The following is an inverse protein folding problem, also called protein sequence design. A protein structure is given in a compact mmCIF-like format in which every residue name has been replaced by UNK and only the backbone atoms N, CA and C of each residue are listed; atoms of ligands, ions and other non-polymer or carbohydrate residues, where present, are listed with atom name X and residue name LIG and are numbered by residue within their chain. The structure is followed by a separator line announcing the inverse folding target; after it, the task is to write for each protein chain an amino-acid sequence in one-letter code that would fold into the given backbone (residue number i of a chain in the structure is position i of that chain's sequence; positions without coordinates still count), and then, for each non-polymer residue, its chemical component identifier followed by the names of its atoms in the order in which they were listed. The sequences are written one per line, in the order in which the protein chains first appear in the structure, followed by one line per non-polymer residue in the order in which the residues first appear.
data_IF_259969558812
#
_entry.id   IF_259969558812
#
_cell.length_a   1.000
_cell.length_b   1.000
_cell.length_c   1.000
_cell.angle_alpha   90.00
_cell.angle_beta   90.00
_cell.angle_gamma   90.00
#
_symmetry.space_group_name_H-M   'P 1'
#
loop_
_entity.id
_entity.type
_entity.pdbx_description
1 polymer ?
#
# COMPACT_ATOMS: atom_id res chain seq x y z
N UNK A 1 -11.78 13.33 2.02
CA UNK A 1 -12.29 12.13 1.07
C UNK A 1 -11.43 11.45 0.14
N UNK A 2 -11.15 10.39 -0.06
CA UNK A 2 -10.14 9.70 -0.79
C UNK A 2 -10.37 9.34 -2.12
N UNK A 3 -9.44 10.23 -3.27
CA UNK A 3 -10.17 9.79 -4.80
C UNK A 3 -8.96 9.08 -5.08
N UNK A 4 -9.86 8.19 -5.74
CA UNK A 4 -9.60 6.95 -6.45
C UNK A 4 -9.23 7.39 -7.73
N UNK A 5 -8.00 6.95 -8.34
CA UNK A 5 -7.56 6.93 -9.80
C UNK A 5 -7.50 5.70 -10.52
N UNK A 6 -8.42 5.37 -11.22
CA UNK A 6 -8.47 4.57 -11.85
C UNK A 6 -7.26 4.27 -13.35
N UNK A 7 -6.22 3.75 -13.51
CA UNK A 7 -5.23 3.96 -14.71
C UNK A 7 -5.50 3.69 -15.67
N UNK A 8 -4.77 3.61 -16.60
CA UNK A 8 -4.40 2.13 -17.88
C UNK A 8 -3.73 1.56 -17.60
N UNK A 9 -3.84 0.16 -17.89
CA UNK A 9 -3.15 -0.96 -17.75
C UNK A 9 -1.32 -0.36 -17.91
N UNK A 10 -1.11 -0.31 -16.82
CA UNK A 10 0.83 -0.31 -16.71
C UNK A 10 1.58 -1.91 -17.02
N UNK A 11 3.16 -1.70 -17.60
CA UNK A 11 3.63 -2.91 -17.56
C UNK A 11 4.24 -3.54 -16.76
N UNK A 12 4.08 -4.51 -16.50
CA UNK A 12 4.54 -5.35 -15.01
C UNK A 12 5.85 -4.90 -14.76
N UNK A 13 6.51 -4.22 -13.75
CA UNK A 13 7.65 -3.61 -13.61
C UNK A 13 8.90 -5.61 -13.64
N UNK A 14 10.07 -5.08 -14.45
CA UNK A 14 10.41 -6.48 -14.63
C UNK A 14 10.85 -7.37 -13.27
N UNK A 15 10.23 -8.18 -12.60
CA UNK A 15 10.60 -9.02 -11.82
C UNK A 15 11.68 -9.27 -11.64
N UNK A 16 12.94 -8.51 -11.00
CA UNK A 16 13.81 -9.04 -10.18
C UNK A 16 13.71 -9.97 -9.34
N UNK A 17 14.56 -11.26 -9.52
CA UNK A 17 14.63 -12.40 -8.49
C UNK A 17 14.29 -12.33 -7.35
N UNK A 18 14.84 -11.03 -6.70
CA UNK A 18 14.69 -11.12 -5.29
C UNK A 18 13.43 -9.83 -5.16
N UNK A 19 12.53 -9.62 -5.57
CA UNK A 19 11.66 -9.29 -5.33
C UNK A 19 10.37 -10.23 -4.98
N UNK A 20 10.59 -11.12 -4.36
CA UNK A 20 9.84 -11.90 -3.51
C UNK A 20 8.88 -10.93 -2.85
N UNK A 21 8.20 -10.39 -2.91
CA UNK A 21 7.16 -9.27 -1.82
C UNK A 21 6.94 -10.13 -0.57
N UNK A 22 6.98 -9.13 0.56
CA UNK A 22 6.26 -9.43 1.66
C UNK A 22 5.21 -10.39 0.93
N UNK A 23 5.00 -11.33 2.04
CA UNK A 23 3.74 -12.10 1.77
C UNK A 23 2.88 -11.67 3.21
N UNK A 24 3.79 -10.92 4.16
CA UNK A 24 3.28 -10.84 5.59
C UNK A 24 3.17 -9.35 6.08
N UNK A 25 1.96 -8.41 6.42
CA UNK A 25 1.91 -7.19 6.87
C UNK A 25 3.25 -6.63 8.17
N UNK A 26 3.86 -7.47 8.33
CA UNK A 26 5.30 -7.34 9.58
C UNK A 26 5.76 -6.96 8.34
N UNK A 27 6.28 -7.92 7.25
CA UNK A 27 7.30 -7.72 6.07
C UNK A 27 7.18 -6.36 5.37
N UNK A 28 6.02 -5.92 5.25
CA UNK A 28 5.82 -4.94 4.56
C UNK A 28 6.37 -3.99 5.46
N UNK A 29 5.92 -3.40 6.56
CA UNK A 29 6.36 -2.72 7.91
C UNK A 29 8.09 -2.66 7.92
N UNK A 30 8.37 -3.86 7.86
CA UNK A 30 9.88 -3.41 7.67
C UNK A 30 10.52 -3.12 6.41
N UNK A 31 9.72 -3.54 5.00
CA UNK A 31 10.59 -2.69 3.90
C UNK A 31 10.67 -1.73 4.00
N UNK A 32 9.43 -0.83 4.28
CA UNK A 32 9.22 0.42 4.50
C UNK A 32 10.08 1.29 5.37
N UNK A 33 10.32 0.84 6.26
CA UNK A 33 11.01 1.67 7.44
C UNK A 33 12.39 0.94 6.60
N UNK A 34 13.02 0.06 6.25
CA UNK A 34 14.45 -0.25 5.73
C UNK A 34 14.79 1.51 4.60
N UNK A 35 13.89 0.91 3.38
CA UNK A 35 13.57 2.08 2.35
C UNK A 35 13.48 3.47 3.17
N UNK A 36 13.01 3.71 3.65
CA UNK A 36 12.71 5.16 4.39
C UNK A 36 14.50 5.50 5.32
N UNK A 37 14.63 4.32 5.90
CA UNK A 37 16.28 4.85 6.81
C UNK A 37 17.09 4.93 5.87
N UNK A 38 17.33 4.02 5.00
CA UNK A 38 18.80 4.44 3.82
C UNK A 38 18.28 5.38 3.17
N UNK A 39 17.17 6.07 3.03
CA UNK A 39 17.02 7.12 1.87
C UNK A 39 17.34 8.18 3.14
N UNK A 40 17.15 8.45 4.18
CA UNK A 40 17.45 9.38 5.16
C UNK A 40 19.05 9.20 5.43
N UNK A 41 19.47 8.50 5.01
CA UNK A 41 21.17 8.21 5.88
C UNK A 41 21.71 8.77 4.68
N UNK A 42 21.18 8.65 2.85
CA UNK A 42 22.06 9.15 2.30
C UNK A 42 21.64 10.70 2.14
N UNK A 43 21.11 11.04 3.03
CA UNK A 43 20.73 12.55 2.84
C UNK A 43 19.79 13.07 1.61
N UNK A 44 18.93 12.19 1.16
CA UNK A 44 17.66 12.30 0.10
C UNK A 44 16.68 12.57 0.78
N UNK A 45 16.30 12.36 2.08
CA UNK A 45 14.64 13.15 2.27
C UNK A 45 14.51 13.16 3.74
N UNK A 46 13.76 13.79 4.67
CA UNK A 46 13.54 13.68 6.11
C UNK A 46 13.36 12.98 6.33
N UNK A 47 13.60 12.64 7.61
CA UNK A 47 12.93 11.15 8.43
C UNK A 47 12.09 11.53 9.69
N UNK A 48 10.88 12.11 8.89
CA UNK A 48 9.85 12.23 10.37
C UNK A 48 9.34 11.19 10.94
N UNK A 49 9.30 10.65 11.85
CA UNK A 49 8.84 9.53 12.36
C UNK A 49 7.44 9.38 12.93
N UNK A 50 6.81 10.31 12.53
CA UNK A 50 5.07 10.29 12.33
C UNK A 50 5.09 9.81 10.79
N UNK A 51 5.52 10.29 9.75
CA UNK A 51 5.56 9.71 8.38
C UNK A 51 6.03 8.51 8.20
N UNK A 52 6.98 7.66 8.97
CA UNK A 52 7.55 6.51 9.01
C UNK A 52 6.15 5.27 9.04
N UNK A 53 5.17 5.84 10.47
CA UNK A 53 4.61 5.31 11.34
C UNK A 53 3.70 5.04 9.81
N UNK A 54 3.17 6.15 9.48
CA UNK A 54 2.07 6.28 8.65
C UNK A 54 2.20 5.53 7.46
N UNK A 55 3.69 5.79 6.88
CA UNK A 55 3.87 4.71 5.23
C UNK A 55 3.71 3.39 6.02
N UNK A 56 4.21 2.81 6.97
CA UNK A 56 4.27 1.42 7.58
C UNK A 56 2.40 1.22 7.86
N UNK A 57 1.81 2.07 8.28
CA UNK A 57 0.58 1.66 8.76
C UNK A 57 -0.15 1.34 7.26
N UNK A 58 0.25 1.94 5.93
CA UNK A 58 -0.56 2.13 4.87
C UNK A 58 -0.42 1.03 4.30
N UNK A 59 1.42 0.27 4.48
CA UNK A 59 1.87 -0.68 3.77
C UNK A 59 0.63 -1.84 4.48
N UNK A 60 1.06 -2.17 5.78
CA UNK A 60 0.01 -2.84 6.34
C UNK A 60 -1.09 -3.32 6.04
N UNK A 61 -1.84 -2.28 5.53
CA UNK A 61 -3.36 -2.25 5.12
C UNK A 61 -3.56 -2.17 4.04
N UNK A 62 -2.87 -2.33 2.93
CA UNK A 62 -2.57 -2.39 1.51
C UNK A 62 -2.19 -4.20 1.11
N UNK A 63 -1.58 -4.46 2.44
CA UNK A 63 -1.29 -5.96 2.07
C UNK A 63 -2.13 -6.89 2.61
N UNK A 64 -2.90 -6.53 4.10
CA UNK A 64 -3.47 -6.84 4.69
C UNK A 64 -5.16 -7.18 3.78
N UNK A 65 -5.41 -5.93 2.87
CA UNK A 65 -6.59 -6.06 2.07
C UNK A 65 -6.13 -7.63 0.68
N UNK A 66 -4.80 -6.93 0.50
CA UNK A 66 -4.70 -7.73 -0.67
C UNK A 66 -4.73 -9.64 -0.10
N UNK A 67 -4.02 -9.99 0.67
CA UNK A 67 -4.49 -11.60 1.79
C UNK A 67 -5.72 -11.69 2.06
N UNK A 68 -6.61 -11.07 2.71
CA UNK A 68 -8.00 -10.86 2.99
C UNK A 68 -8.86 -10.69 1.72
N UNK A 69 -8.66 -10.09 0.72
CA UNK A 69 -9.97 -9.97 -0.60
C UNK A 69 -9.33 -10.07 -1.35
N UNK A 70 -7.90 -9.84 -1.96
CA UNK A 70 -7.15 -9.69 -3.12
C UNK A 70 -6.32 -11.13 -3.68
N UNK A 71 -6.47 -12.27 -3.22
CA UNK A 71 -5.96 -13.46 -3.25
C UNK A 71 -4.67 -13.87 -3.14
N UNK A 72 -3.92 -12.80 -2.29
CA UNK A 72 -3.00 -12.83 -1.67
C UNK A 72 -1.83 -11.78 -2.79
N UNK A 73 -0.83 -11.31 -2.10
CA UNK A 73 0.05 -10.24 -2.72
C UNK A 73 0.73 -11.36 -3.63
N UNK A 74 0.68 -10.84 -4.67
CA UNK A 74 1.56 -11.02 -5.88
C UNK A 74 2.75 -9.96 -6.40
N UNK A 75 3.33 -9.03 -5.81
CA UNK A 75 4.03 -8.09 -5.82
C UNK A 75 3.89 -6.81 -4.72
N UNK A 76 5.30 -6.56 -4.14
CA UNK A 76 5.02 -5.43 -3.28
C UNK A 76 6.49 -5.02 -3.83
N UNK A 77 6.57 -3.19 -3.95
CA UNK A 77 7.52 -2.22 -4.26
C UNK A 77 7.37 -0.93 -3.46
N UNK A 78 8.55 -0.65 -2.27
CA UNK A 78 8.28 0.58 -1.76
C UNK A 78 10.09 1.11 -2.59
N UNK A 79 9.27 2.92 -2.97
CA UNK A 79 10.52 3.54 -3.12
C UNK A 79 10.19 5.03 -2.78
N UNK A 80 11.40 5.97 -2.76
CA UNK A 80 10.93 7.21 -2.41
C UNK A 80 10.96 7.84 -3.60
N UNK A 81 10.12 8.91 -3.98
CA UNK A 81 9.64 9.58 -4.60
C UNK A 81 9.60 11.28 -4.55
N UNK A 82 11.37 11.67 -4.77
CA UNK A 82 10.69 13.05 -4.00
C UNK A 82 10.84 13.45 -2.89
N UNK A 83 9.52 14.10 -1.89
CA UNK A 83 9.52 13.82 -0.84
C UNK A 83 8.58 13.43 -0.34
N UNK A 84 7.98 12.29 -1.15
CA UNK A 84 6.80 11.23 -0.66
C UNK A 84 7.42 9.66 -0.34
N UNK A 85 7.09 9.05 0.05
CA UNK A 85 7.43 7.33 0.06
C UNK A 85 6.10 6.67 -0.98
N UNK A 86 6.33 5.78 -2.12
CA UNK A 86 5.21 5.18 -3.08
C UNK A 86 5.47 3.84 -2.37
N UNK A 87 4.19 3.32 -1.79
CA UNK A 87 4.01 2.26 -1.28
C UNK A 87 2.62 1.50 -2.87
N UNK A 88 3.42 0.27 -3.24
CA UNK A 88 3.03 -0.10 -4.42
C UNK A 88 2.90 -2.05 -4.05
N UNK A 89 1.17 -2.45 -4.24
CA UNK A 89 1.05 -3.76 -3.53
C UNK A 89 0.29 -4.35 -4.97
N UNK A 90 0.76 -5.42 -5.28
CA UNK A 90 -0.12 -6.10 -5.86
C UNK A 90 -0.79 -7.39 -5.84
N UNK A 91 -2.08 -7.73 -6.17
CA UNK A 91 -2.92 -8.83 -6.21
C UNK A 91 -3.48 -9.18 -7.13
N UNK A 92 -4.56 -10.55 -6.97
CA UNK A 92 -5.04 -11.10 -8.03
C UNK A 92 -6.44 -10.34 -8.68
N UNK A 93 -7.02 -10.19 -7.80
CA UNK A 93 -8.32 -9.56 -7.64
C UNK A 93 -8.65 -8.32 -8.75
N UNK A 94 -9.39 -8.75 -9.59
CA UNK A 94 -9.83 -7.16 -9.95
C UNK A 94 -10.80 -6.28 -9.20
N UNK A 95 -11.31 -6.44 -8.20
CA UNK A 95 -12.23 -5.54 -7.64
C UNK A 95 -11.45 -4.68 -6.77
N UNK A 96 -11.99 -3.53 -6.77
CA UNK A 96 -11.29 -2.14 -6.04
C UNK A 96 -11.77 -2.77 -4.54
N UNK A 97 -10.64 -2.12 -3.65
CA UNK A 97 -11.10 -1.70 -2.45
C UNK A 97 -12.56 -1.57 -1.91
N UNK A 98 -13.39 -1.69 -0.76
CA UNK A 98 -14.50 -0.67 -0.59
C UNK A 98 -14.12 -0.40 1.30
N UNK A 99 -14.65 0.53 1.63
CA UNK A 99 -14.66 0.98 2.78
C UNK A 99 -15.95 0.04 3.29
N UNK A 100 -16.19 -0.54 4.20
CA UNK A 100 -17.59 -1.54 4.90
C UNK A 100 -17.46 -0.46 5.98
N UNK A 101 -19.01 -0.05 6.63
CA UNK A 101 -19.44 -0.18 7.38
C UNK A 101 -18.75 -0.74 8.88
N UNK A 102 -17.54 -0.25 9.81
CA UNK A 102 -17.39 -0.62 10.82
C UNK A 102 -18.57 -1.64 12.00
N UNK A 103 -19.41 -1.40 11.66
CA UNK A 103 -20.56 -2.60 12.55
C UNK A 103 -21.10 -3.59 11.98
N UNK A 104 -21.52 -4.37 12.50
CA UNK A 104 -22.13 -5.17 11.37
C UNK A 104 -23.67 -5.23 12.15
N UNK A 105 -24.57 -5.94 11.47
CA UNK A 105 -26.29 -5.78 11.09
C UNK A 105 -26.66 -5.65 13.00
N UNK A 106 -26.02 -5.81 13.76
CA UNK A 106 -25.84 -6.28 15.10
C UNK A 106 -25.52 -5.11 15.71
N UNK A 107 -25.16 -4.49 14.96
CA UNK A 107 -24.20 -3.36 15.57
C UNK A 107 -22.94 -3.29 16.59
N UNK A 108 -22.39 -4.74 16.19
CA UNK A 108 -21.05 -5.25 16.66
C UNK A 108 -19.51 -4.39 15.56
N UNK A 109 -18.71 -4.22 16.24
CA UNK A 109 -17.78 -3.81 15.77
C UNK A 109 -17.23 -5.06 14.62
N UNK A 110 -17.65 -4.09 13.82
CA UNK A 110 -16.36 -5.31 12.72
C UNK A 110 -14.95 -4.84 12.17
N UNK A 111 -14.04 -5.90 12.75
CA UNK A 111 -12.58 -5.97 12.21
C UNK A 111 -12.70 -5.54 11.13
N UNK A 112 -11.66 -5.13 10.72
CA UNK A 112 -11.10 -5.41 9.11
C UNK A 112 -11.68 -4.55 7.67
N UNK A 113 -12.69 -3.46 8.23
CA UNK A 113 -13.47 -2.86 7.60
C UNK A 113 -12.83 -1.17 7.46
N UNK A 114 -11.72 -0.95 8.18
CA UNK A 114 -11.34 -0.13 8.08
C UNK A 114 -9.49 0.40 7.40
N UNK A 115 -9.52 -0.62 6.87
CA UNK A 115 -7.87 -0.82 6.23
C UNK A 115 -7.79 0.54 5.36
N UNK A 116 -9.15 0.74 4.02
CA UNK A 116 -9.12 1.09 3.06
C UNK A 116 -9.51 2.55 3.59
N UNK A 117 -9.76 2.70 4.65
CA UNK A 117 -10.21 4.43 4.77
C UNK A 117 -9.21 4.80 5.54
N UNK A 118 -8.47 4.21 6.32
CA UNK A 118 -7.37 4.72 6.44
C UNK A 118 -6.10 5.02 5.28
N UNK A 119 -5.79 4.30 4.41
CA UNK A 119 -4.75 4.13 3.18
C UNK A 119 -5.70 5.62 2.48
N UNK A 120 -6.53 5.86 2.61
CA UNK A 120 -7.40 6.93 1.81
C UNK A 120 -6.57 8.44 2.95
N UNK A 121 -7.08 8.44 4.04
CA UNK A 121 -6.75 9.37 4.90
C UNK A 121 -5.22 9.79 5.26
N UNK A 122 -4.46 8.75 5.42
CA UNK A 122 -2.85 8.76 5.49
C UNK A 122 -1.82 8.74 4.00
N UNK A 123 -2.57 7.98 3.14
CA UNK A 123 -2.14 8.82 1.91
C UNK A 123 -2.10 10.09 1.28
N UNK A 124 -1.57 10.72 0.48
CA UNK A 124 -1.70 11.90 -0.48
C UNK A 124 -2.82 11.65 -1.11
N UNK A 125 -2.02 10.61 -2.53
CA UNK A 125 -2.94 10.35 -3.48
C UNK A 125 -2.22 8.52 -3.65
N UNK A 126 -3.80 8.15 -3.84
CA UNK A 126 -3.96 6.82 -4.29
C UNK A 126 -4.30 6.32 -5.75
N UNK A 127 -3.23 5.39 -6.09
CA UNK A 127 -4.15 5.28 -7.45
C UNK A 127 -4.04 3.59 -7.77
N UNK A 128 -5.03 3.20 -8.45
CA UNK A 128 -5.40 1.61 -8.74
C UNK A 128 -4.91 1.45 -10.23
N UNK A 129 -3.98 0.46 -10.69
CA UNK A 129 -3.98 -0.03 -11.82
C UNK A 129 -4.07 -1.10 -12.32
N UNK A 130 -4.79 -1.72 -13.39
CA UNK A 130 -5.22 -3.00 -13.75
C UNK A 130 -3.61 -3.56 -14.53
N UNK A 131 -3.51 -4.91 -14.28
CA UNK A 131 -2.05 -5.39 -14.71
C UNK A 131 -2.72 -6.11 -16.07
N UNK A 132 -1.60 -6.03 -16.62
CA UNK A 132 -2.01 -7.06 -18.15
C UNK A 132 -2.47 -8.31 -17.88
N UNK A 133 -1.50 -9.10 -17.06
CA UNK A 133 -1.42 -10.50 -16.70
C UNK A 133 -2.76 -11.05 -15.82
N UNK A 134 -4.06 -10.09 -15.71
CA UNK A 134 -4.57 -10.18 -14.30
C UNK A 134 -4.48 -9.08 -13.14
N UNK A 135 -5.83 -8.94 -12.39
CA UNK A 135 -5.57 -8.54 -11.02
C UNK A 135 -5.06 -6.99 -10.86
N UNK A 136 -4.48 -6.55 -9.80
CA UNK A 136 -4.21 -4.76 -9.66
C UNK A 136 -3.27 -4.67 -9.02
N UNK A 137 -2.86 -3.19 -9.31
CA UNK A 137 -1.71 -2.51 -8.38
C UNK A 137 -2.24 -1.52 -7.80
N UNK A 138 -2.47 -1.33 -6.24
CA UNK A 138 -2.79 -0.09 -5.40
C UNK A 138 -1.17 0.41 -5.44
N UNK A 139 -1.42 1.91 -5.55
CA UNK A 139 0.08 2.66 -5.04
C UNK A 139 -0.49 3.60 -4.56
N UNK A 140 0.32 4.00 -3.17
CA UNK A 140 0.22 5.05 -2.47
C UNK A 140 1.24 5.36 -2.04
N UNK A 141 1.08 7.32 -1.84
CA UNK A 141 2.09 7.94 -1.96
C UNK A 141 1.90 8.77 -0.29
N UNK A 142 2.49 8.41 0.38
CA UNK A 142 2.43 9.11 1.54
C UNK A 142 4.18 9.85 1.86
N UNK A 143 3.58 11.34 2.28
CA UNK A 143 4.45 12.45 2.46
C UNK A 143 5.89 12.16 3.95
N UNK A 144 7.07 12.24 3.37
CA UNK A 144 7.91 12.10 4.05
C UNK A 144 7.83 13.42 5.05
N UNK A 145 7.62 14.58 5.24
CA UNK A 145 7.85 15.54 5.75
C UNK A 145 6.52 16.28 6.77
#
# INVERSE_FOLDING_TARGET
MCEKHRTTPVAEPASAPDHLGPCRPADARREVAHVITECCRAGHAPCDAHAVSDAQLVASELTTNAILHGGGVTDFHVDVVGPDVRVCVSDRSDRLPVARTPLDRQGRYRGGGRGWPIVCRLARDVQVSDLPSGGKCISAMVSLS
#
